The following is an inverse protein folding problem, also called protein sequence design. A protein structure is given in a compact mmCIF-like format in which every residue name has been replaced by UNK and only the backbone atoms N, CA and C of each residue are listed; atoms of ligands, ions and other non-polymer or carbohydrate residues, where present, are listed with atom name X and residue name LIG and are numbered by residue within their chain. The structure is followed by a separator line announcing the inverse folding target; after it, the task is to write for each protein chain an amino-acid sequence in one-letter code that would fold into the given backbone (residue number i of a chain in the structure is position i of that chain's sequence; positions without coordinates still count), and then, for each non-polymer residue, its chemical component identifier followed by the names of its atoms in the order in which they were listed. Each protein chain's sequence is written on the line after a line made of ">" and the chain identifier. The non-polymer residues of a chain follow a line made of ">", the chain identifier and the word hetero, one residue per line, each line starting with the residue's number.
data_IF_752098161840
#
_entry.id   IF_752098161840
#
_cell.length_a   1.000
_cell.length_b   1.000
_cell.length_c   1.000
_cell.angle_alpha   90.00
_cell.angle_beta   90.00
_cell.angle_gamma   90.00
#
_symmetry.space_group_name_H-M   'P 1'
#
loop_
_entity.id
_entity.type
_entity.pdbx_description
1 polymer ?
#
# COMPACT_ATOMS: atom_id res chain seq x y z
N UNK A 1 0.06 15.44 -8.85
CA UNK A 1 0.13 15.85 -7.25
C UNK A 1 0.14 14.52 -6.63
N UNK A 2 1.43 14.89 -5.74
CA UNK A 2 1.58 13.30 -4.83
C UNK A 2 0.23 13.27 -3.75
N UNK A 3 0.09 11.49 -3.74
CA UNK A 3 -0.89 11.01 -2.69
C UNK A 3 -0.32 11.79 -1.16
N UNK A 4 -0.55 12.06 -0.15
CA UNK A 4 -0.52 12.07 0.82
C UNK A 4 -0.43 11.08 1.81
N UNK A 5 0.78 10.73 2.72
CA UNK A 5 0.42 9.73 3.66
C UNK A 5 0.94 9.67 4.50
N UNK A 6 1.12 9.29 5.63
CA UNK A 6 1.14 8.74 7.05
C UNK A 6 1.58 7.86 7.72
N UNK A 7 3.12 7.65 8.49
CA UNK A 7 3.56 6.42 8.49
C UNK A 7 2.99 6.28 10.15
N UNK A 8 2.13 5.10 10.86
CA UNK A 8 2.10 4.97 11.79
C UNK A 8 2.97 4.06 12.94
N UNK A 9 3.76 3.66 11.74
CA UNK A 9 5.01 2.71 12.62
C UNK A 9 6.36 3.42 11.34
N UNK A 10 7.25 3.49 12.51
CA UNK A 10 8.48 3.34 11.50
C UNK A 10 8.87 1.89 10.73
N UNK A 11 9.71 2.06 9.45
CA UNK A 11 10.18 0.78 8.83
C UNK A 11 11.06 0.13 10.38
N UNK A 12 11.36 -1.08 10.60
CA UNK A 12 12.07 -1.79 11.10
C UNK A 12 12.86 -2.75 10.48
N UNK A 13 13.66 -2.84 10.61
CA UNK A 13 14.54 -3.83 9.98
C UNK A 13 14.18 -5.11 11.13
N UNK A 14 13.67 -6.62 10.47
CA UNK A 14 13.74 -7.54 11.21
C UNK A 14 15.11 -8.72 11.21
N UNK A 15 15.35 -8.78 12.52
CA UNK A 15 16.67 -9.46 12.82
C UNK A 15 16.67 -11.12 12.41
N UNK A 16 18.00 -11.18 11.73
CA UNK A 16 18.27 -12.60 11.26
C UNK A 16 17.88 -12.45 10.12
N UNK A 17 17.24 -11.62 9.25
CA UNK A 17 17.18 -12.01 7.84
C UNK A 17 17.19 -9.94 7.00
N UNK A 18 18.53 -9.97 6.98
CA UNK A 18 18.96 -8.93 5.91
C UNK A 18 18.27 -8.49 5.36
N UNK A 19 18.15 -7.37 4.96
CA UNK A 19 17.68 -6.50 3.94
C UNK A 19 15.93 -6.46 4.17
N UNK A 20 15.17 -7.15 4.81
CA UNK A 20 13.92 -7.30 5.18
C UNK A 20 13.10 -6.05 6.49
N UNK A 21 12.23 -5.60 5.99
CA UNK A 21 11.99 -3.97 6.95
C UNK A 21 10.15 -4.77 7.27
N UNK A 22 10.06 -4.30 8.06
CA UNK A 22 8.78 -4.31 8.40
C UNK A 22 8.05 -2.67 8.58
N UNK A 23 6.85 -2.43 8.16
CA UNK A 23 6.31 -0.74 7.70
C UNK A 23 5.07 -0.92 7.96
N UNK A 24 4.07 0.47 8.45
CA UNK A 24 2.97 0.05 8.15
C UNK A 24 2.60 1.84 7.87
N UNK A 25 1.85 1.89 6.61
CA UNK A 25 1.35 3.41 5.89
C UNK A 25 0.34 3.54 6.06
N UNK A 26 -0.61 5.03 5.72
CA UNK A 26 -1.88 5.48 5.48
C UNK A 26 -1.87 6.19 4.65
N UNK A 27 -1.91 6.22 3.10
CA UNK A 27 -2.08 6.93 2.40
C UNK A 27 -3.68 7.62 2.03
N UNK A 28 -3.38 8.72 2.62
CA UNK A 28 -4.41 9.70 2.57
C UNK A 28 -5.81 9.90 1.38
N UNK A 29 -6.01 8.93 0.90
CA UNK A 29 -6.99 8.91 -0.49
C UNK A 29 -8.56 9.31 0.40
N UNK A 30 -9.43 9.47 -0.14
CA UNK A 30 -10.57 10.61 0.24
C UNK A 30 -11.68 9.59 -0.11
N UNK A 31 -11.58 8.72 0.70
CA UNK A 31 -13.18 7.41 0.14
C UNK A 31 -14.92 8.47 0.04
N UNK A 32 -14.89 9.45 0.70
CA UNK A 32 -16.30 10.60 0.39
C UNK A 32 -16.45 10.58 -0.98
N UNK A 33 -15.16 11.51 -1.89
CA UNK A 33 -15.09 11.84 -3.07
C UNK A 33 -14.90 10.59 -4.28
N UNK A 34 -14.95 9.48 -3.65
CA UNK A 34 -14.70 8.40 -4.68
C UNK A 34 -16.32 7.71 -5.51
N UNK A 35 -16.10 7.15 -6.47
CA UNK A 35 -16.88 7.25 -7.46
C UNK A 35 -16.64 5.97 -7.55
N UNK A 36 -17.95 5.09 -8.76
CA UNK A 36 -17.70 3.86 -8.81
C UNK A 36 -16.09 3.96 -10.39
N UNK A 37 -16.23 4.93 -10.65
CA UNK A 37 -14.86 4.68 -11.59
C UNK A 37 -13.77 5.16 -10.82
N UNK A 38 -13.60 5.54 -9.83
CA UNK A 38 -12.37 5.58 -8.69
C UNK A 38 -12.21 4.63 -8.44
N UNK A 39 -12.95 3.42 -7.37
CA UNK A 39 -13.38 2.27 -7.38
C UNK A 39 -12.53 1.15 -8.46
N UNK A 40 -12.89 1.27 -9.63
CA UNK A 40 -12.13 0.67 -10.66
C UNK A 40 -10.83 0.76 -11.12
N UNK A 41 -10.49 1.97 -10.46
CA UNK A 41 -9.41 2.55 -11.06
C UNK A 41 -8.42 2.20 -9.98
N UNK A 42 -9.07 2.06 -8.39
CA UNK A 42 -7.76 1.56 -7.32
C UNK A 42 -7.67 0.22 -7.89
N UNK A 43 -8.83 -0.55 -8.07
CA UNK A 43 -8.44 -2.71 -8.46
C UNK A 43 -7.61 -2.31 -9.86
N UNK A 44 -7.86 -1.39 -10.80
CA UNK A 44 -6.64 -1.24 -11.85
C UNK A 44 -5.26 -1.27 -11.52
N UNK A 45 -4.80 -0.27 -10.83
CA UNK A 45 -3.82 -0.16 -9.44
C UNK A 45 -3.56 -1.26 -9.24
N UNK A 46 -4.01 -1.32 -8.42
CA UNK A 46 -3.57 -2.51 -7.35
C UNK A 46 -2.89 -3.99 -8.35
N UNK A 47 -3.43 -4.65 -8.71
CA UNK A 47 -3.44 -5.58 -10.20
C UNK A 47 -1.88 -5.04 -10.92
N UNK A 48 -1.42 -3.68 -10.95
CA UNK A 48 -0.62 -2.97 -11.78
C UNK A 48 0.60 -2.96 -10.99
N UNK A 49 0.84 -3.11 -9.73
CA UNK A 49 1.90 -3.42 -9.03
C UNK A 49 2.83 -3.99 -8.45
N UNK A 50 3.98 -3.98 -8.34
CA UNK A 50 4.78 -4.98 -8.40
C UNK A 50 4.50 -6.18 -7.48
N UNK A 51 4.55 -7.41 -7.61
CA UNK A 51 4.11 -8.62 -6.64
C UNK A 51 2.69 -8.57 -6.75
N UNK A 52 1.75 -8.24 -7.59
CA UNK A 52 0.48 -8.79 -7.59
C UNK A 52 0.09 -10.20 -7.05
N UNK A 53 -0.40 -10.19 -5.99
CA UNK A 53 -1.24 -11.95 -5.88
C UNK A 53 -2.26 -11.66 -6.50
N UNK A 54 -3.12 -12.75 -6.26
CA UNK A 54 -4.32 -13.21 -6.64
C UNK A 54 -5.36 -12.75 -5.26
N UNK A 55 -6.29 -12.01 -5.53
CA UNK A 55 -6.85 -10.71 -4.90
C UNK A 55 -8.11 -11.83 -4.03
N UNK A 56 -7.87 -12.14 -2.30
CA UNK A 56 -8.59 -12.85 -1.47
C UNK A 56 -9.96 -11.08 -0.87
N UNK A 57 -9.77 -11.19 -0.10
CA UNK A 57 -10.80 -10.40 0.83
C UNK A 57 -10.30 -8.92 0.91
N UNK A 58 -8.92 -9.08 0.90
CA UNK A 58 -8.16 -7.24 1.10
C UNK A 58 -7.14 -7.83 -0.01
N UNK A 59 -6.31 -6.92 -1.29
CA UNK A 59 -5.48 -7.02 -2.02
C UNK A 59 -3.87 -7.80 -1.21
N UNK A 60 -3.17 -8.34 -1.92
CA UNK A 60 -1.60 -8.86 -1.41
C UNK A 60 -0.94 -8.56 -2.06
N UNK A 61 0.17 -8.37 -2.53
CA UNK A 61 1.61 -8.71 -3.04
C UNK A 61 2.73 -9.04 -2.49
N UNK A 62 3.46 -9.88 -3.05
CA UNK A 62 4.74 -10.17 -2.72
C UNK A 62 4.78 -11.72 -1.82
N UNK A 63 3.32 -12.03 -1.91
CA UNK A 63 2.82 -13.08 -0.58
C UNK A 63 1.49 -12.59 -0.42
N UNK A 64 0.73 -13.92 0.26
CA UNK A 64 -0.31 -13.99 0.76
C UNK A 64 -0.59 -14.40 1.98
N UNK A 65 0.71 -14.70 3.08
CA UNK A 65 0.65 -14.95 4.31
C UNK A 65 1.17 -14.41 5.22
N UNK A 66 0.83 -13.82 6.22
CA UNK A 66 1.51 -12.74 7.31
C UNK A 66 2.74 -13.35 8.27
N UNK A 67 2.65 -14.85 8.12
CA UNK A 67 3.37 -15.63 9.05
C UNK A 67 4.81 -15.85 8.05
N UNK A 68 4.32 -15.65 6.77
CA UNK A 68 5.51 -15.97 5.36
C UNK A 68 5.55 -15.04 4.62
N UNK A 69 7.16 -14.08 5.19
CA UNK A 69 7.54 -12.68 4.92
C UNK A 69 7.83 -13.69 3.44
N UNK A 70 8.15 -12.64 2.24
CA UNK A 70 7.82 -11.22 2.05
C UNK A 70 6.26 -11.32 2.16
N UNK A 71 5.50 -9.81 2.39
CA UNK A 71 4.31 -10.11 1.81
C UNK A 71 4.00 -8.08 1.71
N UNK A 72 2.56 -8.22 1.51
CA UNK A 72 2.40 -6.63 1.70
C UNK A 72 0.62 -6.16 1.12
N UNK A 73 -0.04 -6.32 2.06
CA UNK A 73 -1.57 -6.18 1.90
C UNK A 73 -2.18 -4.83 2.25
N UNK A 74 -2.93 -4.36 1.38
CA UNK A 74 -3.62 -3.47 1.98
C UNK A 74 -5.45 -3.17 2.33
N UNK A 75 -5.85 -2.45 3.37
CA UNK A 75 -7.22 -2.13 3.73
C UNK A 75 -7.54 -1.33 3.88
N UNK A 76 -8.81 -0.58 3.72
CA UNK A 76 -9.56 0.27 3.43
C UNK A 76 -10.05 0.68 4.25
N UNK A 77 -9.64 2.03 5.65
CA UNK A 77 -9.89 2.44 6.48
C UNK A 77 -10.68 4.17 6.77
N UNK A 78 -10.80 4.37 7.64
CA UNK A 78 -11.71 5.69 7.78
C UNK A 78 -11.03 6.91 7.22
N UNK A 79 -9.62 6.37 7.72
CA UNK A 79 -8.59 7.60 7.17
C UNK A 79 -7.66 7.42 6.31
N UNK A 80 -7.85 6.24 5.41
CA UNK A 80 -7.20 5.98 3.91
C UNK A 80 -7.19 5.03 3.49
N UNK A 81 -6.23 4.71 2.71
CA UNK A 81 -5.80 3.31 2.61
C UNK A 81 -4.16 2.69 3.54
N UNK A 82 -4.78 2.08 4.09
CA UNK A 82 -3.71 1.34 5.28
C UNK A 82 -2.93 0.29 4.22
N UNK A 83 -1.33 0.49 4.60
CA UNK A 83 -0.82 -0.90 3.99
C UNK A 83 -0.10 -1.32 4.94
N UNK A 84 0.72 -2.56 5.03
CA UNK A 84 1.32 -3.27 6.27
C UNK A 84 2.13 -4.67 5.43
N UNK A 85 3.04 -4.19 5.86
CA UNK A 85 3.93 -5.38 5.02
C UNK A 85 5.53 -5.26 5.54
N UNK A 86 6.20 -6.62 5.48
CA UNK A 86 8.11 -7.37 5.61
C UNK A 86 8.17 -7.27 4.26
N UNK A 87 8.98 -6.60 3.71
CA UNK A 87 9.29 -6.34 2.94
C UNK A 87 11.01 -6.15 2.52
N UNK A 88 11.82 -7.20 0.93
CA UNK A 88 13.12 -6.21 1.14
C UNK A 88 13.34 -4.83 0.92
N UNK A 89 13.72 -3.60 1.33
CA UNK A 89 13.59 -3.19 1.53
C UNK A 89 13.37 -1.80 0.21
N UNK A 90 14.17 -2.32 -0.56
CA UNK A 90 13.93 -2.04 -1.96
C UNK A 90 12.76 -2.16 -3.09
N UNK A 91 12.21 -3.36 -2.10
CA UNK A 91 10.72 -3.98 -2.85
C UNK A 91 9.58 -3.03 -2.01
N UNK A 92 9.79 -2.75 -1.01
CA UNK A 92 9.24 -1.82 -0.06
C UNK A 92 9.05 -0.43 -1.39
N UNK A 93 10.08 0.11 -1.37
CA UNK A 93 10.41 1.58 -2.27
C UNK A 93 9.78 2.10 -3.56
N UNK A 94 10.01 0.50 -4.49
CA UNK A 94 9.67 0.41 -5.26
C UNK A 94 7.93 0.24 -5.53
N UNK A 95 7.44 -0.22 -4.80
CA UNK A 95 6.27 -0.53 -5.33
C UNK A 95 5.61 0.82 -4.26
N UNK A 96 6.05 1.64 -3.50
CA UNK A 96 5.48 3.06 -2.73
C UNK A 96 5.74 4.06 -3.60
N UNK A 97 6.93 3.96 -4.18
CA UNK A 97 6.85 4.96 -5.61
C UNK A 97 6.18 4.62 -6.54
N UNK A 98 5.59 3.20 -7.41
CA UNK A 98 4.89 3.12 -8.25
C UNK A 98 3.44 3.45 -7.73
N UNK A 99 2.55 3.47 -6.84
CA UNK A 99 1.47 3.21 -5.67
C UNK A 99 1.49 4.81 -6.14
N UNK A 100 2.24 5.60 -5.36
CA UNK A 100 2.25 7.10 -5.26
C UNK A 100 1.85 7.46 -6.76
N UNK A 101 2.19 7.00 -7.94
CA UNK A 101 2.25 7.86 -8.92
C UNK A 101 1.15 7.30 -9.61
N UNK A 102 0.79 6.28 -9.56
CA UNK A 102 -0.43 5.45 -10.37
C UNK A 102 -1.97 6.36 -9.66
N UNK A 103 -1.58 6.75 -8.01
CA UNK A 103 -2.41 7.14 -7.38
C UNK A 103 -2.99 8.57 -7.61
N UNK A 104 -2.20 9.28 -8.30
CA UNK A 104 -2.27 10.49 -8.37
C UNK A 104 -3.30 11.54 -8.39
N UNK A 105 -3.90 10.63 -9.61
CA UNK A 105 -5.20 11.07 -10.07
C UNK A 105 -6.35 10.93 -9.10
N UNK A 106 -6.16 9.94 -8.23
CA UNK A 106 -7.34 9.68 -7.07
C UNK A 106 -7.57 10.96 -6.14
N UNK A 107 -9.16 11.13 -5.84
CA UNK A 107 -9.13 11.76 -4.72
C UNK A 107 -8.76 11.88 -3.14
N UNK A 108 -7.74 12.71 -2.72
CA UNK A 108 -6.92 12.34 -1.60
C UNK A 108 -7.30 13.81 -0.50
N UNK A 109 -7.36 13.32 0.54
CA UNK A 109 -7.79 14.51 1.66
C UNK A 109 -6.41 15.49 1.51
N UNK A 110 -7.22 16.67 1.72
CA UNK A 110 -6.08 17.84 1.93
C UNK A 110 -5.41 18.10 3.52
N UNK A 111 -4.09 17.95 3.10
CA UNK A 111 -3.67 18.00 4.70
C UNK A 111 -3.57 19.39 5.34
N UNK A 112 -4.56 19.72 6.13
CA UNK A 112 -3.85 21.08 7.31
C UNK A 112 -3.51 20.78 8.25
#
# INVERSE_FOLDING_TARGET
>A
MAVPFYDTLEATRIDGVSCLVEFERIYGLDWDRFDDEHWRALTRIYQGLPGAVRYRDVPWWFGDDEDVPPFLWASVEPTGLQVHGVLPEADWWAWDERFREAASGLPCRVRQ
#
